data_IF_430264446612
#
_entry.id   IF_430264446612
#
_cell.length_a   1.000
_cell.length_b   1.000
_cell.length_c   1.000
_cell.angle_alpha   90.00
_cell.angle_beta   90.00
_cell.angle_gamma   90.00
#
_symmetry.space_group_name_H-M   'P 1'
#
loop_
_entity.id
_entity.type
_entity.pdbx_description
1 polymer ?
#
# COMPACT_ATOMS: atom_id res chain seq x y z
N UNK A 1 63.06 -23.89 9.89
CA UNK A 1 63.25 -24.51 8.57
C UNK A 1 64.57 -25.31 7.90
N UNK A 2 64.09 -26.02 7.75
CA UNK A 2 64.91 -27.30 6.76
C UNK A 2 65.99 -26.69 5.57
N UNK A 3 67.14 -26.38 5.74
CA UNK A 3 67.66 -25.38 4.01
C UNK A 3 67.22 -26.63 2.98
N UNK A 4 67.04 -26.74 2.13
CA UNK A 4 67.18 -27.21 0.95
C UNK A 4 68.37 -27.57 0.67
N UNK A 5 69.18 -29.38 0.50
CA UNK A 5 70.51 -29.73 0.37
C UNK A 5 70.35 -30.50 -1.07
N UNK A 6 69.83 -30.86 -1.85
CA UNK A 6 69.64 -31.18 -2.76
C UNK A 6 69.25 -30.43 -4.04
N UNK A 7 69.02 -30.60 -5.30
CA UNK A 7 68.87 -30.21 -6.54
C UNK A 7 67.04 -30.95 -6.24
N UNK A 8 66.94 -32.18 -5.93
CA UNK A 8 65.52 -32.62 -6.10
C UNK A 8 64.78 -31.99 -4.99
N UNK A 9 65.12 -31.36 -3.90
CA UNK A 9 64.69 -30.72 -2.96
C UNK A 9 63.75 -29.35 -3.56
N UNK A 10 64.74 -28.56 -4.34
CA UNK A 10 64.35 -27.19 -4.74
C UNK A 10 63.47 -27.41 -5.70
N UNK A 11 63.38 -29.00 -6.60
CA UNK A 11 62.40 -29.39 -7.80
C UNK A 11 60.84 -29.11 -6.74
N UNK A 12 61.22 -30.21 -5.89
CA UNK A 12 59.94 -31.03 -5.16
C UNK A 12 59.03 -29.34 -4.90
N UNK A 13 59.92 -28.36 -3.76
CA UNK A 13 59.39 -26.77 -3.60
C UNK A 13 58.95 -26.22 -4.59
N UNK A 14 59.38 -26.18 -5.70
CA UNK A 14 58.86 -24.98 -6.51
C UNK A 14 57.61 -26.16 -7.63
N UNK A 15 57.68 -27.20 -7.75
CA UNK A 15 56.38 -28.08 -8.42
C UNK A 15 55.41 -27.93 -6.84
N UNK A 16 55.04 -27.88 -5.75
CA UNK A 16 54.23 -27.27 -4.42
C UNK A 16 54.25 -26.12 -4.88
N UNK A 17 54.75 -24.95 -4.70
CA UNK A 17 54.40 -23.78 -5.16
C UNK A 17 53.93 -23.66 -6.52
N UNK A 18 53.93 -24.15 -7.46
CA UNK A 18 53.69 -23.72 -9.01
C UNK A 18 52.05 -24.45 -8.55
N UNK A 19 51.93 -25.94 -7.81
CA UNK A 19 50.21 -26.36 -7.52
C UNK A 19 49.65 -25.46 -6.57
N UNK A 20 50.48 -25.13 -5.49
CA UNK A 20 49.68 -23.78 -4.76
C UNK A 20 49.05 -22.57 -5.48
N UNK A 21 49.73 -22.23 -6.02
CA UNK A 21 49.45 -20.64 -7.28
C UNK A 21 48.41 -21.30 -8.26
N UNK A 22 48.57 -22.31 -9.08
CA UNK A 22 47.51 -23.01 -9.68
C UNK A 22 45.80 -23.39 -8.82
N UNK A 23 46.31 -23.98 -7.49
CA UNK A 23 45.11 -24.14 -6.39
C UNK A 23 43.98 -22.51 -6.32
N UNK A 24 45.37 -21.48 -5.93
CA UNK A 24 44.98 -20.16 -5.88
C UNK A 24 44.11 -19.35 -6.49
N UNK A 25 44.75 -19.37 -7.92
CA UNK A 25 43.70 -19.27 -8.76
C UNK A 25 42.60 -19.51 -9.31
N UNK A 26 42.56 -21.10 -9.25
CA UNK A 26 40.90 -22.18 -9.58
C UNK A 26 40.09 -21.48 -8.54
N UNK A 27 40.68 -21.26 -7.43
CA UNK A 27 39.88 -20.63 -5.98
C UNK A 27 39.28 -19.13 -6.08
N UNK A 28 40.57 -18.14 -6.73
CA UNK A 28 39.64 -16.71 -6.81
C UNK A 28 39.18 -16.56 -8.54
N UNK A 29 39.04 -17.41 -9.25
CA UNK A 29 37.90 -17.80 -10.25
C UNK A 29 36.46 -18.14 -9.95
N UNK A 30 37.13 -19.10 -8.46
CA UNK A 30 35.09 -19.77 -8.29
C UNK A 30 34.63 -18.59 -7.22
N UNK A 31 35.44 -18.08 -6.56
CA UNK A 31 34.93 -17.01 -5.81
C UNK A 31 34.63 -15.74 -6.53
N UNK A 32 34.85 -15.67 -7.93
CA UNK A 32 34.72 -14.58 -9.13
C UNK A 32 32.63 -15.04 -9.58
N UNK A 33 32.79 -16.01 -9.44
CA UNK A 33 31.16 -16.98 -10.14
C UNK A 33 30.39 -16.96 -8.75
N UNK A 34 30.71 -16.64 -6.85
CA UNK A 34 30.23 -17.07 -6.43
C UNK A 34 29.66 -15.40 -5.61
N UNK A 35 29.65 -14.24 -6.46
CA UNK A 35 29.26 -12.98 -6.30
C UNK A 35 27.90 -13.69 -6.18
N UNK A 36 26.97 -13.92 -5.31
CA UNK A 36 25.59 -13.67 -5.10
C UNK A 36 25.16 -12.38 -5.74
N UNK A 37 23.96 -12.11 -6.84
CA UNK A 37 23.71 -11.17 -6.82
C UNK A 37 23.50 -10.26 -6.23
N UNK A 38 23.88 -9.42 -5.32
CA UNK A 38 23.97 -8.77 -4.07
C UNK A 38 22.64 -8.16 -4.20
N UNK A 39 21.43 -8.21 -3.44
CA UNK A 39 20.11 -7.31 -3.39
C UNK A 39 20.43 -5.61 -3.97
N UNK A 40 20.05 -5.76 -4.94
CA UNK A 40 20.35 -3.96 -5.55
C UNK A 40 20.16 -3.29 -4.35
N UNK A 41 20.52 -2.88 -3.65
CA UNK A 41 19.66 -2.58 -2.44
C UNK A 41 19.10 -0.43 -3.14
N UNK A 42 19.47 -0.27 -4.14
CA UNK A 42 18.93 0.95 -4.92
C UNK A 42 17.58 0.89 -5.33
N UNK A 43 17.44 -0.84 -6.27
CA UNK A 43 16.27 -1.17 -6.79
C UNK A 43 15.12 -1.30 -5.37
N UNK A 44 15.91 -1.79 -4.23
CA UNK A 44 14.81 -1.99 -3.23
C UNK A 44 14.36 -0.73 -2.85
N UNK A 45 14.90 0.05 -2.64
CA UNK A 45 14.92 1.77 -1.69
C UNK A 45 14.06 1.64 -2.81
N UNK A 46 13.83 2.09 -4.35
CA UNK A 46 13.18 2.66 -5.25
C UNK A 46 11.76 2.14 -4.93
N UNK A 47 11.61 0.44 -5.16
CA UNK A 47 10.61 -0.46 -4.91
C UNK A 47 9.77 -0.10 -3.46
N UNK A 48 10.60 -0.18 -2.63
CA UNK A 48 9.90 0.75 -1.47
C UNK A 48 9.47 1.97 -1.63
N UNK A 49 9.74 2.75 -2.24
CA UNK A 49 9.29 4.30 -2.25
C UNK A 49 8.24 4.06 -3.08
N UNK A 50 8.23 3.70 -4.14
CA UNK A 50 6.77 3.32 -5.16
C UNK A 50 5.30 2.56 -4.38
N UNK A 51 5.79 1.44 -3.42
CA UNK A 51 4.92 0.47 -2.32
C UNK A 51 4.38 1.86 -1.50
N UNK A 52 5.41 2.74 -1.10
CA UNK A 52 4.75 3.61 -0.15
C UNK A 52 3.43 4.68 -0.88
N UNK A 53 4.12 5.11 -2.00
CA UNK A 53 3.11 6.28 -2.90
C UNK A 53 2.13 5.13 -3.53
N UNK A 54 2.25 4.10 -3.69
CA UNK A 54 0.80 3.82 -3.83
C UNK A 54 0.21 3.39 -2.70
N UNK A 55 0.42 2.87 -1.43
CA UNK A 55 -0.16 2.98 -0.09
C UNK A 55 -0.81 4.38 0.25
N UNK A 56 0.07 5.36 -0.15
CA UNK A 56 -0.60 6.84 0.28
C UNK A 56 -1.65 6.55 -0.60
N UNK A 57 -1.98 6.72 -2.01
CA UNK A 57 -2.97 6.70 -2.85
C UNK A 57 -4.46 6.04 -2.18
N UNK A 58 -3.85 4.67 -1.86
CA UNK A 58 -4.99 3.83 -1.51
C UNK A 58 -5.70 4.42 0.04
N UNK A 59 -4.82 5.32 0.86
CA UNK A 59 -5.29 5.98 1.85
C UNK A 59 -6.33 6.99 1.24
N UNK A 60 -5.63 7.43 0.76
CA UNK A 60 -6.67 8.74 -0.23
C UNK A 60 -8.05 8.60 -0.42
N UNK A 61 -7.86 7.10 -1.57
CA UNK A 61 -9.21 6.59 -2.07
C UNK A 61 -9.93 5.87 -0.50
N UNK A 62 -9.60 5.38 0.38
CA UNK A 62 -10.73 4.78 1.49
C UNK A 62 -10.95 6.39 2.16
N UNK A 63 -10.60 7.33 2.04
CA UNK A 63 -11.13 8.38 2.83
C UNK A 63 -11.99 8.80 1.81
N UNK A 64 -12.01 9.06 0.58
CA UNK A 64 -12.90 9.66 -0.61
C UNK A 64 -14.20 8.84 -0.38
N UNK A 65 -13.90 8.05 -0.43
CA UNK A 65 -14.86 6.33 -0.12
C UNK A 65 -15.78 6.51 1.12
N UNK A 66 -15.38 7.11 2.36
CA UNK A 66 -15.72 7.23 3.44
C UNK A 66 -16.27 8.31 3.45
N UNK A 67 -16.03 9.46 2.94
CA UNK A 67 -16.98 10.82 2.87
C UNK A 67 -18.08 10.69 1.63
N UNK A 68 -18.01 9.82 0.78
CA UNK A 68 -18.93 9.44 0.08
C UNK A 68 -19.91 8.98 0.70
N UNK A 69 -19.53 7.81 1.69
CA UNK A 69 -20.40 6.93 2.49
C UNK A 69 -21.46 7.82 3.43
N UNK A 70 -20.26 8.29 4.01
CA UNK A 70 -21.28 9.54 5.22
C UNK A 70 -22.01 10.68 4.36
N UNK A 71 -21.39 10.97 3.15
CA UNK A 71 -22.63 11.67 2.53
C UNK A 71 -23.99 10.75 1.98
N UNK A 72 -23.62 9.42 1.74
CA UNK A 72 -24.94 8.72 1.39
C UNK A 72 -25.93 8.39 2.95
N UNK A 73 -24.98 8.68 3.71
CA UNK A 73 -25.58 8.42 4.92
C UNK A 73 -26.70 9.24 5.68
N UNK A 74 -26.30 10.56 5.51
CA UNK A 74 -26.96 11.79 5.29
C UNK A 74 -27.95 12.10 4.74
N UNK A 75 -28.37 11.57 3.40
CA UNK A 75 -29.48 11.93 2.42
C UNK A 75 -29.59 10.97 2.98
N UNK A 76 -29.60 9.49 2.81
CA UNK A 76 -30.81 8.45 3.47
C UNK A 76 -31.01 8.81 4.80
N UNK A 77 -30.53 9.15 5.69
CA UNK A 77 -31.78 9.54 7.12
C UNK A 77 -32.41 11.03 7.11
N UNK A 78 -32.22 11.92 6.09
CA UNK A 78 -32.81 12.61 5.62
C UNK A 78 -34.45 12.43 4.60
N UNK A 79 -34.07 11.40 4.10
CA UNK A 79 -35.20 10.66 2.82
C UNK A 79 -35.94 10.23 3.78
N UNK A 80 -35.62 9.19 5.10
CA UNK A 80 -36.11 8.55 5.81
C UNK A 80 -37.59 9.25 6.50
N UNK A 81 -36.69 10.71 6.96
CA UNK A 81 -37.60 11.81 7.99
C UNK A 81 -38.68 12.01 7.18
N UNK A 82 -38.35 12.39 5.78
CA UNK A 82 -39.23 13.02 5.23
C UNK A 82 -40.31 12.25 4.64
N UNK A 83 -40.24 10.80 4.83
CA UNK A 83 -41.31 9.15 4.32
C UNK A 83 -41.68 9.50 5.29
N UNK A 84 -41.28 9.14 6.81
CA UNK A 84 -42.21 9.39 7.91
C UNK A 84 -43.00 10.29 8.51
N UNK A 85 -42.87 12.09 7.89
CA UNK A 85 -43.81 13.25 7.87
C UNK A 85 -44.68 12.56 6.66
N UNK A 86 -44.41 12.42 5.88
CA UNK A 86 -45.67 12.13 4.71
C UNK A 86 -46.64 11.15 5.13
N UNK A 87 -45.61 9.84 5.63
CA UNK A 87 -46.93 9.09 6.03
C UNK A 87 -47.68 9.24 7.46
N UNK A 88 -47.11 9.89 8.84
CA UNK A 88 -47.71 10.73 9.64
C UNK A 88 -49.11 11.76 8.80
N UNK A 89 -48.80 12.43 7.84
CA UNK A 89 -49.74 13.72 7.33
C UNK A 89 -50.32 12.71 6.85
N UNK A 90 -50.54 11.40 6.58
CA UNK A 90 -51.67 10.69 5.67
C UNK A 90 -52.07 10.30 7.14
N UNK A 91 -51.94 9.80 7.77
CA UNK A 91 -52.82 8.91 9.12
C UNK A 91 -53.29 9.76 10.31
N UNK A 92 -52.64 11.34 10.00
CA UNK A 92 -53.81 12.34 10.71
C UNK A 92 -54.86 13.07 10.27
N UNK A 93 -56.20 13.09 11.78
CA UNK A 93 -57.49 13.91 11.38
C UNK A 93 -56.98 15.42 11.39
N UNK A 94 -55.73 15.89 12.21
CA UNK A 94 -55.93 17.42 12.05
C UNK A 94 -55.39 18.32 11.68
N UNK A 95 -56.40 18.90 10.41
CA UNK A 95 -55.96 19.92 9.53
C UNK A 95 -54.80 20.59 9.76
N UNK A 96 -54.87 21.39 11.18
CA UNK A 96 -54.03 22.60 11.14
C UNK A 96 -52.46 21.91 11.31
N UNK A 97 -52.12 20.61 12.07
CA UNK A 97 -51.33 20.03 11.98
C UNK A 97 -50.78 19.43 10.61
N UNK A 98 -51.64 19.26 9.93
CA UNK A 98 -51.17 18.55 8.76
C UNK A 98 -50.28 19.41 7.63
N UNK A 99 -51.38 20.98 7.83
CA UNK A 99 -50.73 22.00 7.13
C UNK A 99 -49.24 22.23 7.46
N UNK A 100 -48.69 22.62 8.90
CA UNK A 100 -47.90 22.79 9.37
C UNK A 100 -46.37 21.28 9.04
N UNK A 101 -46.71 20.59 8.97
CA UNK A 101 -46.31 19.13 8.35
C UNK A 101 -45.96 19.31 6.96
N UNK A 102 -47.12 19.61 6.18
CA UNK A 102 -46.54 19.55 4.87
C UNK A 102 -45.76 20.68 4.76
N UNK A 103 -45.79 21.97 4.72
CA UNK A 103 -44.57 23.23 4.77
C UNK A 103 -43.21 22.83 5.18
N UNK A 104 -43.35 22.22 6.77
CA UNK A 104 -41.71 21.33 7.02
C UNK A 104 -41.26 20.38 5.43
N UNK A 105 -42.41 19.87 5.42
CA UNK A 105 -41.85 18.27 4.07
C UNK A 105 -41.51 19.35 3.20
N UNK A 106 -42.02 20.18 2.64
CA UNK A 106 -41.68 21.00 1.58
C UNK A 106 -40.57 21.64 1.43
N UNK A 107 -39.72 22.37 3.02
CA UNK A 107 -38.88 23.04 3.45
C UNK A 107 -37.76 22.22 3.15
N UNK A 108 -37.64 20.93 3.94
CA UNK A 108 -36.97 19.65 3.85
C UNK A 108 -36.54 19.54 2.65
N UNK A 109 -37.38 19.32 1.47
CA UNK A 109 -37.22 18.75 0.10
C UNK A 109 -36.69 20.09 -0.82
N UNK A 110 -36.75 21.37 -0.20
CA UNK A 110 -36.48 22.45 -0.86
C UNK A 110 -37.42 23.10 -2.09
N UNK A 111 -38.38 22.70 -1.72
CA UNK A 111 -39.94 23.55 -2.54
C UNK A 111 -39.98 24.28 -1.75
N UNK A 112 -39.98 25.99 -2.36
CA UNK A 112 -40.62 26.84 -1.60
C UNK A 112 -41.71 26.97 -2.09
N UNK A 113 -43.04 27.37 -0.74
CA UNK A 113 -44.34 27.30 -0.90
C UNK A 113 -44.45 29.04 -1.25
N UNK A 114 -44.71 29.20 -2.07
CA UNK A 114 -45.01 30.81 -2.56
C UNK A 114 -46.62 30.86 -1.63
N UNK A 115 -46.34 31.80 -1.08
CA UNK A 115 -47.37 32.80 -0.11
C UNK A 115 -48.60 33.46 -1.25
#
# INVERSE_FOLDING_TARGET
MSIPKDEEDVKRIADEIMKEEAGNEAVAEEAHEHRHAAPNLDMISHELAHIQELLIHIIQSIRELRDSVDGLAAVVRKSLRTLSLIQFINTTNDNELRAKLLEQVLRDIGIETRK
#
